data_IF_385884322977
#
_entry.id   IF_385884322977
#
_cell.length_a   1.000
_cell.length_b   1.000
_cell.length_c   1.000
_cell.angle_alpha   90.00
_cell.angle_beta   90.00
_cell.angle_gamma   90.00
#
_symmetry.space_group_name_H-M   'P 1'
#
loop_
_entity.id
_entity.type
_entity.pdbx_description
1 polymer ?
#
# COMPACT_ATOMS: atom_id res chain seq x y z
N UNK A 1 20.36 -14.97 -26.53
CA UNK A 1 21.39 -14.18 -25.88
C UNK A 1 21.04 -14.94 -24.39
N UNK A 2 22.33 -14.65 -23.35
CA UNK A 2 21.82 -13.91 -22.02
C UNK A 2 20.79 -13.32 -21.42
N UNK A 3 19.92 -14.17 -20.25
CA UNK A 3 18.87 -13.83 -19.96
C UNK A 3 19.51 -12.47 -19.03
N UNK A 4 19.05 -11.27 -18.51
CA UNK A 4 19.32 -10.10 -17.96
C UNK A 4 18.81 -10.98 -16.75
N UNK A 5 19.60 -10.87 -15.65
CA UNK A 5 19.26 -11.59 -13.99
C UNK A 5 18.92 -10.04 -13.07
N UNK A 6 18.16 -10.37 -12.47
CA UNK A 6 17.44 -9.36 -11.71
C UNK A 6 17.22 -10.11 -10.18
N UNK A 7 17.18 -9.13 -9.52
CA UNK A 7 16.43 -9.38 -8.06
C UNK A 7 14.87 -8.43 -7.88
N UNK A 8 14.07 -9.45 -7.55
CA UNK A 8 12.70 -9.15 -7.31
C UNK A 8 12.49 -9.38 -6.01
N UNK A 9 12.24 -8.81 -5.26
CA UNK A 9 11.45 -8.69 -3.56
C UNK A 9 10.28 -7.71 -3.69
N UNK A 10 9.43 -8.84 -3.59
CA UNK A 10 7.79 -8.97 -3.32
C UNK A 10 6.99 -9.23 -1.87
N UNK A 11 6.14 -9.05 -1.85
CA UNK A 11 4.99 -9.74 -0.82
C UNK A 11 4.63 -11.71 -1.45
N UNK A 12 4.69 -12.30 -0.94
CA UNK A 12 3.88 -13.86 -0.88
C UNK A 12 1.92 -13.97 -0.70
N UNK A 13 1.81 -13.54 -2.29
CA UNK A 13 0.88 -13.25 -2.36
C UNK A 13 0.05 -14.52 -4.14
N UNK A 14 -0.68 -14.83 -4.03
CA UNK A 14 -1.57 -15.99 -4.95
C UNK A 14 -1.07 -15.18 -6.02
N UNK A 15 -1.07 -13.73 -6.48
CA UNK A 15 -1.41 -13.52 -7.76
C UNK A 15 0.10 -12.95 -8.40
N UNK A 16 1.07 -13.16 -7.35
CA UNK A 16 2.46 -13.54 -7.77
C UNK A 16 3.09 -14.76 -7.55
N UNK A 17 2.08 -15.84 -7.31
CA UNK A 17 2.82 -17.30 -6.82
C UNK A 17 3.41 -17.93 -8.33
N UNK A 18 2.95 -17.13 -9.59
CA UNK A 18 3.20 -18.10 -11.15
C UNK A 18 5.04 -17.65 -11.35
N UNK A 19 5.08 -16.46 -10.72
CA UNK A 19 6.35 -15.31 -11.25
C UNK A 19 7.44 -16.13 -10.22
N UNK A 20 7.07 -16.76 -8.65
CA UNK A 20 7.61 -17.29 -7.46
C UNK A 20 8.05 -18.36 -8.02
N UNK A 21 6.64 -19.25 -8.61
CA UNK A 21 7.59 -20.98 -8.48
C UNK A 21 7.94 -20.90 -10.36
N UNK A 22 8.25 -19.47 -11.01
CA UNK A 22 8.92 -19.90 -12.44
C UNK A 22 7.97 -20.88 -13.43
N UNK A 23 6.63 -20.23 -12.93
CA UNK A 23 5.81 -20.66 -14.24
C UNK A 23 5.53 -19.81 -15.10
N UNK A 24 5.78 -18.42 -15.07
CA UNK A 24 5.49 -17.15 -15.65
C UNK A 24 6.89 -16.84 -15.55
N UNK A 25 7.39 -16.67 -16.30
CA UNK A 25 9.07 -15.54 -17.00
C UNK A 25 9.12 -14.78 -17.75
N UNK A 26 9.09 -13.45 -17.38
CA UNK A 26 9.27 -12.31 -18.06
C UNK A 26 10.14 -12.44 -18.97
N UNK A 27 10.12 -12.02 -20.29
CA UNK A 27 11.00 -12.13 -21.73
C UNK A 27 12.55 -11.72 -21.42
N UNK A 28 13.33 -12.52 -21.46
CA UNK A 28 14.82 -11.78 -21.83
C UNK A 28 15.16 -11.60 -20.14
N UNK A 29 14.37 -11.73 -19.61
CA UNK A 29 14.96 -11.71 -17.66
C UNK A 29 14.68 -13.20 -16.86
N UNK A 30 15.48 -13.35 -15.92
CA UNK A 30 15.99 -14.27 -15.31
C UNK A 30 15.62 -13.50 -13.65
N UNK A 31 14.50 -13.84 -12.85
CA UNK A 31 13.95 -13.66 -12.08
C UNK A 31 14.86 -14.13 -10.50
N UNK A 32 15.43 -13.73 -9.80
CA UNK A 32 15.18 -14.27 -8.08
C UNK A 32 15.02 -13.37 -7.41
N UNK A 33 13.24 -14.30 -7.40
CA UNK A 33 12.11 -13.72 -6.75
C UNK A 33 12.08 -13.96 -5.15
N UNK A 34 12.24 -13.09 -4.32
CA UNK A 34 12.59 -13.08 -2.69
C UNK A 34 10.89 -12.50 -1.79
N UNK A 35 10.35 -13.43 -1.35
CA UNK A 35 9.41 -13.51 -0.92
C UNK A 35 8.88 -13.46 0.61
N UNK A 36 9.97 -14.02 1.21
CA UNK A 36 10.33 -14.21 3.19
C UNK A 36 10.57 -12.88 3.57
N UNK A 37 10.56 -11.54 3.04
CA UNK A 37 10.60 -10.41 4.05
C UNK A 37 9.14 -9.92 4.10
N UNK A 38 8.85 -9.47 5.67
CA UNK A 38 7.69 -8.57 5.83
C UNK A 38 7.95 -7.53 5.18
N UNK A 39 6.95 -6.54 4.76
CA UNK A 39 6.48 -5.26 4.00
C UNK A 39 7.72 -4.49 4.25
N UNK A 40 7.54 -3.88 6.01
CA UNK A 40 8.41 -3.41 6.32
C UNK A 40 9.70 -2.96 6.39
N UNK A 41 10.42 -4.72 6.29
CA UNK A 41 11.76 -4.78 6.33
C UNK A 41 11.82 -4.67 4.57
N UNK A 42 11.21 -5.10 3.41
CA UNK A 42 11.46 -4.99 2.17
C UNK A 42 11.23 -3.54 1.81
N UNK A 43 10.75 -2.62 2.23
CA UNK A 43 10.65 -1.12 1.82
C UNK A 43 11.41 -0.55 2.14
N UNK A 44 11.89 -0.37 3.56
CA UNK A 44 13.10 0.10 3.91
C UNK A 44 14.78 -0.45 3.23
N UNK A 45 14.45 -1.58 2.82
CA UNK A 45 15.56 -2.82 2.32
C UNK A 45 15.74 -1.55 0.87
N UNK A 46 14.95 -1.25 0.33
CA UNK A 46 15.05 -1.19 -0.90
C UNK A 46 15.25 0.65 -1.27
N UNK A 47 14.63 1.21 -0.71
CA UNK A 47 14.34 2.28 -0.74
C UNK A 47 15.56 3.61 -0.14
N UNK A 48 16.54 2.50 0.71
CA UNK A 48 16.89 3.43 1.61
C UNK A 48 18.35 2.53 1.32
N UNK A 49 18.49 1.32 0.63
CA UNK A 49 19.48 0.67 0.62
C UNK A 49 19.72 0.21 -0.65
N UNK A 50 18.86 0.18 -1.35
CA UNK A 50 18.92 -0.41 -2.81
C UNK A 50 19.33 -1.86 -2.83
N UNK A 51 18.88 -2.63 -1.74
CA UNK A 51 19.35 -3.87 -2.00
C UNK A 51 18.76 -4.90 -3.49
N UNK A 52 17.85 -4.53 -3.86
CA UNK A 52 17.08 -5.03 -5.14
C UNK A 52 17.03 -4.31 -6.22
N UNK A 53 16.99 -4.77 -7.15
CA UNK A 53 16.94 -3.94 -8.80
C UNK A 53 15.59 -3.86 -8.98
N UNK A 54 14.75 -4.57 -8.36
CA UNK A 54 12.97 -4.45 -8.74
C UNK A 54 12.38 -4.57 -7.24
N UNK A 55 11.51 -3.98 -6.34
CA UNK A 55 11.01 -4.27 -5.24
C UNK A 55 9.73 -3.64 -5.19
N UNK A 56 8.47 -4.69 -4.83
CA UNK A 56 7.21 -3.93 -4.29
C UNK A 56 7.50 -2.93 -2.90
N UNK A 57 7.32 -1.84 -2.56
CA UNK A 57 7.38 -0.98 -1.73
C UNK A 57 6.30 -0.04 -1.55
N UNK A 58 6.45 0.68 -0.21
CA UNK A 58 4.65 1.40 0.28
C UNK A 58 4.43 2.78 -1.69
N UNK A 59 3.41 2.91 -1.32
CA UNK A 59 3.16 3.80 -2.56
C UNK A 59 3.90 5.31 -1.76
N UNK A 60 3.45 5.30 -0.60
CA UNK A 60 3.45 7.06 0.09
C UNK A 60 5.06 7.02 -0.11
N UNK A 61 5.97 6.04 1.08
CA UNK A 61 6.83 6.27 0.79
C UNK A 61 7.90 6.49 -0.70
N UNK A 62 7.40 5.86 -1.76
CA UNK A 62 7.21 6.18 -3.04
C UNK A 62 7.55 7.30 -3.34
N UNK A 63 6.37 8.00 -3.13
CA UNK A 63 5.61 9.61 -3.68
C UNK A 63 7.12 10.45 -3.15
N UNK A 64 7.50 9.84 -1.67
CA UNK A 64 8.26 10.92 -1.08
C UNK A 64 10.14 10.45 -1.55
N UNK A 65 10.63 9.33 -2.22
CA UNK A 65 11.36 9.15 -2.61
C UNK A 65 11.69 10.06 -4.14
N UNK A 66 10.34 9.75 -4.80
CA UNK A 66 10.61 10.62 -5.98
C UNK A 66 10.80 12.15 -6.06
N UNK A 67 10.06 12.86 -5.09
CA UNK A 67 10.03 14.17 -5.24
C UNK A 67 11.32 14.13 -4.45
N UNK A 68 12.17 13.77 -3.47
CA UNK A 68 14.06 13.83 -2.95
C UNK A 68 14.75 13.50 -4.20
N UNK A 69 14.13 13.15 -5.24
CA UNK A 69 14.51 12.80 -6.76
C UNK A 69 15.48 11.66 -6.65
N UNK A 70 15.26 10.63 -5.42
CA UNK A 70 16.16 9.55 -5.29
C UNK A 70 15.62 8.55 -6.68
N UNK A 71 16.74 7.67 -7.02
CA UNK A 71 16.97 6.86 -8.73
C UNK A 71 16.29 6.29 -8.69
N UNK A 72 14.91 5.92 -8.35
CA UNK A 72 13.84 4.73 -8.84
C UNK A 72 12.99 5.51 -9.87
N UNK A 73 12.22 4.36 -10.44
CA UNK A 73 11.12 4.34 -11.32
C UNK A 73 10.06 3.45 -10.93
N UNK A 74 8.91 4.03 -11.41
CA UNK A 74 6.97 3.43 -10.77
C UNK A 74 6.85 2.80 -12.40
N UNK A 75 6.76 1.14 -11.73
CA UNK A 75 5.89 0.44 -13.06
C UNK A 75 4.77 -0.02 -12.21
N UNK A 76 3.75 0.84 -13.21
CA UNK A 76 2.31 0.54 -12.79
C UNK A 76 1.44 -0.51 -12.43
N UNK A 77 2.52 -1.69 -11.51
CA UNK A 77 1.74 -3.13 -10.96
C UNK A 77 1.70 -2.63 -9.58
N UNK A 78 0.33 -3.11 -8.67
CA UNK A 78 -0.14 -2.55 -7.61
C UNK A 78 -0.83 -4.06 -6.69
N UNK A 79 0.38 -4.87 -6.54
CA UNK A 79 0.27 -5.65 -5.66
C UNK A 79 -0.80 -5.79 -4.47
N UNK A 80 -0.67 -4.81 -3.88
CA UNK A 80 -1.63 -4.69 -2.68
C UNK A 80 -2.27 -3.76 -2.51
N UNK A 81 -4.19 -4.05 -2.26
CA UNK A 81 -5.04 -2.79 -2.17
C UNK A 81 -5.62 -3.33 -0.88
N UNK A 82 -6.03 -2.37 -0.09
CA UNK A 82 -6.87 -2.79 0.75
C UNK A 82 -7.60 -1.64 1.60
N UNK A 83 -9.15 -1.75 1.73
CA UNK A 83 -9.67 -0.47 2.34
C UNK A 83 -9.69 -0.87 3.99
N UNK A 84 -9.36 -0.02 4.41
CA UNK A 84 -8.81 0.46 5.97
C UNK A 84 -9.46 0.99 7.26
N UNK A 85 -11.05 1.18 6.69
CA UNK A 85 -12.09 1.63 7.72
C UNK A 85 -12.14 0.16 9.06
N UNK A 86 -11.68 -1.06 9.17
CA UNK A 86 -11.29 -1.81 9.97
C UNK A 86 -9.98 -1.91 10.65
N UNK A 87 -9.17 -0.91 10.29
CA UNK A 87 -7.71 -0.87 10.87
C UNK A 87 -7.45 0.51 11.51
N UNK A 88 -8.48 1.05 12.25
CA UNK A 88 -8.48 2.07 12.91
C UNK A 88 -9.14 1.86 14.81
N UNK A 89 -8.23 1.00 15.69
CA UNK A 89 -8.51 0.48 16.51
C UNK A 89 -8.43 1.66 17.37
N UNK A 90 -9.77 1.60 18.59
CA UNK A 90 -9.74 2.48 19.43
C UNK A 90 -9.37 1.82 20.79
N UNK A 91 -9.12 2.48 22.17
CA UNK A 91 -9.46 1.80 23.84
C UNK A 91 -10.73 2.48 23.56
N UNK A 92 -11.17 1.30 24.36
CA UNK A 92 -12.71 1.19 24.40
C UNK A 92 -13.21 1.62 25.62
N UNK A 93 -12.06 2.81 26.65
CA UNK A 93 -12.48 2.82 27.45
C UNK A 93 -12.20 4.88 27.22
N UNK A 94 -11.74 5.15 26.19
CA UNK A 94 -11.57 6.25 25.65
C UNK A 94 -12.60 6.68 25.56
N UNK A 95 -13.92 6.43 25.68
CA UNK A 95 -14.84 7.33 24.96
C UNK A 95 -15.04 7.60 23.81
N UNK A 96 -14.46 6.70 22.75
CA UNK A 96 -14.39 7.20 21.50
C UNK A 96 -15.51 6.19 20.73
N UNK A 97 -16.61 6.97 20.43
CA UNK A 97 -17.56 6.51 19.23
C UNK A 97 -17.81 7.07 18.11
N UNK A 98 -17.68 8.22 17.73
CA UNK A 98 -17.67 8.79 16.56
C UNK A 98 -16.05 9.28 15.88
N UNK A 99 -15.69 9.12 14.34
CA UNK A 99 -14.75 9.69 14.22
C UNK A 99 -14.12 10.61 14.70
N UNK A 100 -15.28 11.66 15.09
CA UNK A 100 -15.08 13.30 15.73
C UNK A 100 -14.61 13.25 17.09
N UNK A 101 -14.26 11.98 17.52
CA UNK A 101 -13.64 11.85 18.85
C UNK A 101 -12.17 12.07 18.93
N UNK A 102 -11.84 11.70 17.57
CA UNK A 102 -10.21 11.44 17.36
C UNK A 102 -9.40 12.77 17.92
N UNK A 103 -10.35 13.78 17.71
CA UNK A 103 -9.92 15.58 17.60
C UNK A 103 -9.38 15.81 19.21
N UNK A 104 -7.90 15.82 18.87
CA UNK A 104 -6.81 15.81 20.20
C UNK A 104 -6.60 14.77 20.99
N UNK A 105 -7.05 13.69 20.68
CA UNK A 105 -6.75 12.29 21.05
C UNK A 105 -4.88 11.37 20.41
N UNK A 106 -4.70 11.09 21.11
CA UNK A 106 -3.23 10.33 21.34
C UNK A 106 -3.44 9.30 20.15
N UNK A 107 -2.78 9.30 19.10
CA UNK A 107 -3.08 8.18 18.47
C UNK A 107 -1.57 7.63 17.68
N UNK A 108 -1.70 6.01 18.33
CA UNK A 108 -0.29 5.50 17.89
C UNK A 108 -0.26 5.33 15.81
N UNK A 109 0.95 5.20 15.40
CA UNK A 109 0.73 4.37 13.84
C UNK A 109 2.51 3.66 14.22
N UNK A 110 2.54 2.63 13.10
CA UNK A 110 3.70 2.13 12.68
C UNK A 110 4.58 2.93 12.21
N UNK A 111 4.35 3.82 11.55
CA UNK A 111 5.27 4.96 10.86
C UNK A 111 3.96 5.68 9.83
N UNK A 112 4.04 7.10 10.16
CA UNK A 112 3.65 8.52 9.80
C UNK A 112 3.01 8.24 8.23
N UNK A 113 4.52 7.87 7.87
CA UNK A 113 4.81 7.96 6.27
C UNK A 113 3.82 6.84 5.46
N UNK A 114 3.44 5.28 5.92
CA UNK A 114 2.98 4.51 5.22
C UNK A 114 1.86 4.93 4.40
N UNK A 115 1.66 3.65 3.05
CA UNK A 115 0.19 4.08 2.32
C UNK A 115 -1.24 4.08 3.09
N UNK A 116 -1.09 2.96 4.02
CA UNK A 116 -2.01 2.73 4.74
C UNK A 116 -2.72 3.51 5.76
N UNK A 117 -1.65 4.50 6.35
CA UNK A 117 -1.71 5.60 7.45
C UNK A 117 -2.32 6.59 5.96
N UNK A 118 -1.41 7.31 5.89
CA UNK A 118 -1.44 8.17 4.50
C UNK A 118 -2.94 8.32 3.84
N UNK A 119 -3.72 6.93 3.69
CA UNK A 119 -4.83 6.49 3.15
C UNK A 119 -6.36 7.26 4.72
N UNK A 120 -5.60 6.55 5.24
CA UNK A 120 -6.30 6.75 6.76
C UNK A 120 -6.61 7.93 6.82
N UNK A 121 -5.48 8.86 7.07
CA UNK A 121 -5.57 10.48 7.17
C UNK A 121 -6.54 10.84 6.40
N UNK A 122 -6.03 10.50 5.09
CA UNK A 122 -7.10 11.31 4.24
C UNK A 122 -8.55 11.15 4.17
N UNK A 123 -8.78 10.20 3.93
CA UNK A 123 -10.55 9.61 4.35
C UNK A 123 -10.73 10.10 5.73
N UNK A 124 -10.09 10.24 6.77
CA UNK A 124 -10.88 10.76 7.75
C UNK A 124 -10.91 12.31 7.92
N UNK A 125 -10.14 13.02 7.55
CA UNK A 125 -10.29 14.72 7.18
C UNK A 125 -11.68 14.57 5.83
N UNK A 126 -11.45 14.23 4.81
CA UNK A 126 -11.84 14.35 3.94
C UNK A 126 -13.61 14.07 3.69
N UNK A 127 -13.90 12.55 4.64
CA UNK A 127 -15.18 11.76 4.86
C UNK A 127 -15.70 12.27 6.09
N UNK A 128 -14.85 12.16 7.12
CA UNK A 128 -15.20 12.39 8.44
C UNK A 128 -15.53 13.63 8.94
N UNK A 129 -14.41 14.98 9.04
CA UNK A 129 -13.90 16.14 9.10
C UNK A 129 -13.02 15.84 10.26
N UNK A 130 -12.36 15.28 10.11
CA UNK A 130 -11.07 14.85 11.31
C UNK A 130 -9.79 15.03 10.84
N UNK A 131 -9.44 16.61 10.88
CA UNK A 131 -8.46 17.27 10.31
C UNK A 131 -6.73 16.17 10.82
N UNK A 132 -5.91 15.52 10.36
CA UNK A 132 -4.80 15.30 10.82
C UNK A 132 -4.29 15.31 11.62
N UNK A 133 -3.50 17.40 10.89
CA UNK A 133 -3.09 18.18 12.32
C UNK A 133 -3.72 17.96 13.52
N UNK A 134 -4.91 17.79 13.97
CA UNK A 134 -5.54 17.91 15.38
C UNK A 134 -5.05 16.54 16.23
N UNK A 135 -4.50 15.66 15.60
CA UNK A 135 -4.02 15.03 16.67
C UNK A 135 -2.60 14.54 16.96
N UNK A 136 -2.82 14.38 17.70
CA UNK A 136 -1.18 13.77 18.55
C UNK A 136 -0.49 12.19 17.86
N UNK A 137 0.31 12.65 17.24
CA UNK A 137 0.72 11.75 16.19
C UNK A 137 1.98 10.66 17.31
N UNK A 138 1.93 9.43 17.57
CA UNK A 138 3.33 9.06 18.12
C UNK A 138 3.46 7.17 17.44
N UNK A 139 4.84 7.33 16.48
CA UNK A 139 5.28 6.61 15.31
C UNK A 139 5.99 5.47 16.46
N UNK A 140 6.00 4.35 16.17
CA UNK A 140 6.92 3.42 16.73
C UNK A 140 8.16 3.21 15.79
N UNK A 141 8.07 2.95 14.62
CA UNK A 141 9.11 2.97 14.03
C UNK A 141 9.73 4.61 13.37
N UNK A 142 11.15 4.29 12.98
CA UNK A 142 11.27 5.35 12.03
C UNK A 142 10.64 5.29 10.33
N UNK A 143 11.13 5.73 9.79
CA UNK A 143 10.29 6.27 8.55
C UNK A 143 11.25 5.74 7.79
N UNK A 144 10.68 4.73 6.52
CA UNK A 144 11.28 4.60 5.50
C UNK A 144 12.29 5.51 4.71
N UNK A 145 11.70 6.60 4.22
CA UNK A 145 12.57 7.86 3.84
C UNK A 145 12.08 9.24 5.07
N UNK A 146 13.23 9.59 5.26
CA UNK A 146 13.01 10.90 5.81
C UNK A 146 12.54 11.97 4.96
N UNK A 147 11.50 12.69 5.96
CA UNK A 147 11.19 13.81 5.21
C UNK A 147 10.72 15.29 6.17
N UNK A 148 11.15 16.01 5.63
CA UNK A 148 11.14 17.56 6.49
C UNK A 148 9.27 17.64 7.08
N UNK A 149 9.11 17.82 8.54
CA UNK A 149 8.10 17.00 8.79
C UNK A 149 7.37 18.90 9.38
N UNK A 150 6.47 19.17 8.70
CA UNK A 150 5.65 20.19 8.92
C UNK A 150 5.87 20.85 10.34
N UNK A 151 5.56 22.04 10.58
CA UNK A 151 6.01 22.96 12.03
C UNK A 151 4.86 22.91 12.94
N UNK A 152 3.17 22.39 11.93
CA UNK A 152 2.01 21.96 12.95
C UNK A 152 1.52 20.70 12.95
N UNK A 153 2.75 19.63 13.03
CA UNK A 153 2.71 18.60 12.38
C UNK A 153 2.83 17.92 13.73
N UNK A 154 1.82 17.38 15.10
CA UNK A 154 2.36 16.90 16.59
C UNK A 154 2.58 15.43 16.23
N UNK A 155 4.02 14.97 16.14
CA UNK A 155 4.46 13.72 15.51
C UNK A 155 5.73 13.40 16.90
N UNK A 156 5.37 12.51 17.28
CA UNK A 156 6.54 11.90 18.14
C UNK A 156 7.01 10.66 17.85
N UNK A 157 8.54 10.24 18.09
CA UNK A 157 8.86 8.76 17.49
C UNK A 157 9.05 8.25 19.47
N UNK A 158 8.04 7.40 19.15
CA UNK A 158 8.59 6.43 20.62
C UNK A 158 9.69 5.48 20.73
N UNK A 159 9.76 5.76 21.90
CA UNK A 159 11.56 4.79 22.61
C UNK A 159 11.29 3.86 22.00
N UNK A 160 12.04 2.91 21.46
CA UNK A 160 12.37 0.94 21.09
C UNK A 160 11.62 0.35 21.93
N UNK A 161 11.46 0.49 23.40
CA UNK A 161 10.89 -0.57 23.86
C UNK A 161 9.23 -0.80 24.04
N UNK A 162 9.07 0.80 23.35
CA UNK A 162 7.47 0.80 23.19
C UNK A 162 6.94 0.37 22.53
N UNK A 163 5.91 -1.01 22.06
CA UNK A 163 5.09 -0.94 21.28
C UNK A 163 3.35 -0.39 21.12
N UNK A 164 3.27 0.27 19.94
CA UNK A 164 1.84 1.05 19.43
C UNK A 164 0.55 -0.23 20.07
N UNK A 165 0.61 -1.15 19.85
CA UNK A 165 -0.65 -2.20 20.32
C UNK A 165 -0.54 -2.04 21.73
N UNK A 166 0.35 -2.50 22.64
CA UNK A 166 0.08 -2.55 23.77
C UNK A 166 0.41 -1.52 24.50
N UNK A 167 0.66 -0.02 24.24
CA UNK A 167 0.00 0.98 24.63
C UNK A 167 -1.27 1.58 23.91
N UNK A 168 -2.21 1.07 23.05
CA UNK A 168 -3.61 1.36 22.87
C UNK A 168 -4.05 0.00 24.30
N UNK A 169 -3.59 -0.68 24.28
CA UNK A 169 -4.46 -1.86 25.02
C UNK A 169 -4.44 -1.63 26.35
N UNK A 170 -3.43 -0.94 26.65
CA UNK A 170 -3.25 -0.32 28.28
C UNK A 170 -3.77 1.12 28.71
N UNK A 171 -4.45 1.85 27.34
CA UNK A 171 -4.56 3.45 27.49
C UNK A 171 -3.53 4.29 27.38
N UNK A 172 -2.28 3.78 27.27
CA UNK A 172 -1.32 4.91 27.01
C UNK A 172 -1.38 5.80 25.65
N UNK A 173 -2.19 5.29 24.96
CA UNK A 173 -2.68 5.60 23.38
C UNK A 173 -4.49 5.70 23.68
N UNK A 174 -4.69 6.61 22.95
CA UNK A 174 -6.27 6.56 22.42
C UNK A 174 -7.14 5.85 21.86
N UNK A 175 -6.23 5.80 20.32
CA UNK A 175 -6.15 5.09 19.05
C UNK A 175 -5.09 5.00 18.41
N UNK A 176 -5.61 4.17 17.58
CA UNK A 176 -3.68 3.42 16.61
C UNK A 176 -4.62 3.22 15.36
N UNK A 177 -3.50 3.99 14.64
CA UNK A 177 -3.77 3.12 13.11
C UNK A 177 -3.04 2.24 12.38
N UNK A 178 -3.28 1.01 12.18
CA UNK A 178 -2.45 0.19 11.99
C UNK A 178 -2.36 -0.69 10.51
N UNK A 179 -1.34 -0.58 10.11
CA UNK A 179 -1.35 -1.59 8.70
C UNK A 179 -2.03 -3.01 8.52
N UNK A 180 -1.90 -3.34 9.97
CA UNK A 180 -2.37 -5.38 10.11
C UNK A 180 -3.40 -5.51 11.09
N UNK A 181 -3.85 -6.13 11.52
CA UNK A 181 -4.93 -6.82 12.91
C UNK A 181 -3.99 -6.87 13.89
N UNK A 182 -3.95 -6.30 14.81
CA UNK A 182 -3.12 -6.22 16.13
C UNK A 182 -3.80 -7.57 16.93
N UNK A 183 -2.27 -7.72 17.84
CA UNK A 183 -2.37 -8.51 18.47
C UNK A 183 -3.68 -8.40 19.79
N UNK A 184 -3.74 -7.39 20.31
CA UNK A 184 -4.64 -7.24 21.26
C UNK A 184 -6.05 -7.85 20.94
N UNK A 185 -6.13 -7.20 19.44
CA UNK A 185 -7.84 -7.43 19.03
C UNK A 185 -7.90 -9.05 18.32
N UNK A 186 -6.82 -9.46 18.05
CA UNK A 186 -6.68 -10.94 17.91
C UNK A 186 -7.16 -11.96 18.85
N UNK A 187 -7.01 -11.79 19.91
CA UNK A 187 -6.48 -12.67 21.03
C UNK A 187 -7.80 -11.85 22.01
N UNK A 188 -9.04 -11.28 21.71
CA UNK A 188 -10.26 -10.69 22.34
C UNK A 188 -9.89 -9.94 23.51
N UNK A 189 -9.18 -8.80 23.69
CA UNK A 189 -8.86 -8.60 24.32
C UNK A 189 -9.74 -7.10 24.42
N UNK A 190 -10.77 -7.37 25.56
CA UNK A 190 -12.16 -6.21 25.39
C UNK A 190 -11.64 -4.76 25.52
N UNK A 191 -10.53 -4.36 26.14
CA UNK A 191 -10.00 -2.83 26.25
C UNK A 191 -10.08 -2.41 24.93
N UNK A 192 -10.06 -3.18 23.48
CA UNK A 192 -9.88 -2.97 22.33
C UNK A 192 -11.01 -2.92 21.18
N UNK A 193 -11.25 -2.00 20.81
CA UNK A 193 -11.81 -2.06 19.31
C UNK A 193 -11.74 -1.74 17.97
N UNK A 194 -12.49 -1.44 17.31
CA UNK A 194 -12.68 -0.40 16.16
C UNK A 194 -13.29 1.20 15.98
N UNK A 195 -12.96 1.73 15.48
CA UNK A 195 -13.33 2.99 15.74
C UNK A 195 -14.63 2.88 14.66
N UNK A 196 -14.54 1.77 13.89
CA UNK A 196 -15.94 1.51 12.59
C UNK A 196 -16.34 0.22 13.00
N UNK A 197 -17.11 -0.42 14.04
CA UNK A 197 -17.65 -1.75 14.29
C UNK A 197 -18.40 -2.73 13.14
N UNK A 198 -18.79 -2.02 12.36
CA UNK A 198 -19.10 -2.10 10.79
C UNK A 198 -18.74 -1.83 9.39
N UNK A 199 -17.50 -1.82 9.34
CA UNK A 199 -16.37 -1.41 8.99
C UNK A 199 -16.80 -1.77 7.63
N UNK A 200 -16.88 -3.08 7.35
CA UNK A 200 -17.25 -3.53 6.07
C UNK A 200 -18.36 -2.54 4.77
N UNK A 201 -19.40 -2.45 6.06
CA UNK A 201 -20.62 -1.57 5.20
C UNK A 201 -19.89 0.09 5.22
N UNK A 202 -18.96 0.42 6.12
CA UNK A 202 -18.25 1.69 6.08
C UNK A 202 -17.48 1.60 4.37
N UNK A 203 -17.01 0.50 4.37
CA UNK A 203 -15.79 0.13 3.47
C UNK A 203 -16.97 0.43 1.52
N UNK A 204 -18.22 -0.55 2.06
CA UNK A 204 -18.85 -0.14 0.69
C UNK A 204 -19.46 1.16 0.63
N UNK A 205 -19.92 1.69 1.49
CA UNK A 205 -20.46 2.81 1.53
C UNK A 205 -19.02 3.92 0.49
N UNK A 206 -18.28 3.75 1.37
CA UNK A 206 -16.66 4.41 0.75
C UNK A 206 -16.73 4.20 -0.85
N UNK A 207 -16.70 3.02 -1.46
CA UNK A 207 -16.18 2.75 -2.44
C UNK A 207 -17.31 2.88 -3.70
N UNK A 208 -18.97 3.19 -2.80
CA UNK A 208 -19.92 3.20 -3.23
C UNK A 208 -20.02 4.48 -4.02
N UNK A 209 -19.29 6.00 -3.22
CA UNK A 209 -19.06 7.14 -3.01
C UNK A 209 -18.19 7.73 -3.89
N UNK A 210 -16.88 6.76 -3.85
CA UNK A 210 -15.64 6.98 -4.56
C UNK A 210 -15.21 6.84 -5.50
N UNK A 211 -15.52 5.17 -5.69
CA UNK A 211 -14.89 4.16 -6.96
C UNK A 211 -13.67 3.62 -6.65
N UNK A 212 -12.84 4.38 -5.15
CA UNK A 212 -12.01 4.24 -4.64
C UNK A 212 -11.40 2.63 -3.86
N UNK A 213 -10.72 1.62 -4.18
CA UNK A 213 -10.16 0.70 -3.67
C UNK A 213 -8.86 0.91 -3.54
N UNK A 214 -8.27 1.60 -2.19
CA UNK A 214 -6.83 1.85 -2.02
C UNK A 214 -5.79 1.12 -2.26
N UNK A 215 -5.38 1.55 -3.13
CA UNK A 215 -3.81 1.21 -3.59
C UNK A 215 -2.70 1.87 -2.50
N UNK A 216 -2.31 0.37 -1.86
CA UNK A 216 -1.44 0.59 -1.16
C UNK A 216 0.41 0.46 -1.44
N UNK A 217 0.85 -0.27 -2.61
CA UNK A 217 2.12 -0.58 -2.86
C UNK A 217 2.13 -0.43 -4.53
N UNK A 218 3.54 -0.52 -4.61
CA UNK A 218 3.81 0.27 -6.30
C UNK A 218 5.00 -0.52 -6.51
N UNK A 219 5.15 -1.29 -8.16
CA UNK A 219 6.54 -2.09 -7.91
C UNK A 219 7.62 -0.61 -8.92
N UNK A 220 8.78 -0.79 -7.93
CA UNK A 220 9.41 -0.12 -8.08
C UNK A 220 10.48 -0.86 -8.71
N UNK A 221 11.62 -0.17 -9.72
CA UNK A 221 12.91 -0.39 -10.12
C UNK A 221 13.56 0.41 -9.91
N UNK A 222 15.04 0.50 -10.24
CA UNK A 222 16.32 0.95 -10.33
C UNK A 222 16.27 1.73 -11.18
N UNK A 223 16.62 3.23 -11.80
CA UNK A 223 16.61 4.01 -12.37
C UNK A 223 17.91 3.68 -13.42
N UNK A 224 18.78 3.33 -13.12
CA UNK A 224 20.14 2.33 -14.10
C UNK A 224 19.85 0.79 -14.51
N UNK A 225 18.66 0.22 -14.09
CA UNK A 225 18.52 -0.65 -14.95
C UNK A 225 17.56 -0.16 -16.29
N UNK A 226 16.80 0.65 -15.75
CA UNK A 226 15.74 1.41 -17.06
C UNK A 226 16.43 1.85 -18.42
N UNK A 227 17.59 2.49 -17.55
CA UNK A 227 18.27 3.25 -18.34
C UNK A 227 19.18 2.62 -19.34
N UNK A 228 19.58 1.29 -18.87
CA UNK A 228 20.79 0.47 -20.08
C UNK A 228 19.52 -0.57 -20.47
N UNK A 229 18.52 -0.33 -20.10
CA UNK A 229 18.00 -2.03 -20.60
C UNK A 229 15.92 -1.09 -20.53
N UNK A 230 16.13 -0.25 -21.60
CA UNK A 230 14.63 0.48 -21.17
C UNK A 230 13.16 -0.46 -21.96
N UNK A 231 13.41 -1.87 -22.00
CA UNK A 231 12.36 -2.92 -22.80
C UNK A 231 12.03 -3.76 -21.11
N UNK A 232 12.57 -3.46 -20.07
CA UNK A 232 12.81 -4.55 -18.37
C UNK A 232 11.29 -4.30 -17.87
N UNK A 233 10.80 -2.69 -17.97
CA UNK A 233 9.57 -2.46 -17.28
C UNK A 233 8.53 -3.12 -18.16
N UNK A 234 8.14 -3.25 -19.57
CA UNK A 234 7.26 -3.23 -20.24
C UNK A 234 6.88 -5.05 -20.01
N UNK A 235 8.03 -5.60 -19.79
CA UNK A 235 8.25 -6.99 -19.77
C UNK A 235 7.95 -7.44 -18.83
N UNK A 236 8.45 -7.07 -17.39
CA UNK A 236 8.08 -6.95 -16.16
C UNK A 236 6.49 -6.97 -15.81
N UNK A 237 5.74 -5.90 -16.49
CA UNK A 237 4.42 -5.57 -16.36
C UNK A 237 3.70 -6.68 -17.24
N UNK A 238 3.75 -7.12 -17.88
CA UNK A 238 3.41 -8.65 -18.80
C UNK A 238 3.23 -9.34 -18.11
N UNK A 239 4.69 -9.57 -17.12
CA UNK A 239 4.53 -10.65 -16.63
C UNK A 239 4.04 -10.89 -15.27
N UNK A 240 3.75 -9.70 -14.67
CA UNK A 240 3.08 -9.91 -13.85
C UNK A 240 1.61 -10.11 -13.80
N UNK A 241 0.86 -9.19 -15.15
CA UNK A 241 -0.45 -9.41 -15.70
C UNK A 241 -0.96 -10.75 -15.45
N UNK A 242 0.59 -11.78 -16.64
CA UNK A 242 -0.31 -13.32 -16.57
C UNK A 242 -0.15 -14.10 -15.73
N UNK A 243 1.27 -13.92 -14.10
CA UNK A 243 0.70 -14.40 -13.62
C UNK A 243 -0.47 -14.25 -12.56
N UNK A 244 -0.94 -12.87 -12.32
CA UNK A 244 -2.34 -12.15 -11.83
C UNK A 244 -3.40 -12.99 -12.47
N UNK A 245 -3.47 -13.11 -13.98
CA UNK A 245 -4.38 -13.89 -14.81
C UNK A 245 -4.72 -15.90 -14.30
N UNK A 246 -3.43 -16.02 -14.22
CA UNK A 246 -3.20 -17.24 -13.59
C UNK A 246 -4.00 -17.69 -12.54
N UNK A 247 -3.80 -16.52 -11.19
CA UNK A 247 -3.81 -16.53 -10.01
C UNK A 247 -5.75 -16.49 -9.89
N UNK A 248 -6.30 -15.77 -10.94
CA UNK A 248 -7.60 -15.65 -11.16
C UNK A 248 -8.40 -16.44 -11.36
N UNK A 249 -7.96 -16.93 -12.00
CA UNK A 249 -8.66 -18.59 -12.95
C UNK A 249 -8.42 -19.23 -11.77
N UNK A 250 -7.54 -19.23 -11.28
CA UNK A 250 -7.28 -20.36 -9.84
C UNK A 250 -7.97 -20.34 -8.70
N UNK A 251 -8.36 -19.09 -8.86
CA UNK A 251 -9.03 -18.73 -7.74
C UNK A 251 -10.77 -18.84 -7.79
N UNK A 252 -11.12 -19.37 -8.73
CA UNK A 252 -12.73 -19.41 -9.08
C UNK A 252 -12.80 -20.55 -8.27
N UNK A 253 -12.17 -21.02 -7.92
CA UNK A 253 -12.49 -23.18 -8.04
C UNK A 253 -12.46 -22.58 -6.10
N UNK A 254 -13.90 -23.02 -5.29
CA UNK A 254 -13.92 -22.45 -4.13
C UNK A 254 -13.10 -23.36 -3.39
N UNK A 255 -13.00 -24.45 -3.45
CA UNK A 255 -11.96 -25.56 -3.20
C UNK A 255 -10.62 -24.87 -2.49
N UNK A 256 -10.00 -23.74 -3.33
CA UNK A 256 -8.53 -23.11 -3.22
C UNK A 256 -7.58 -22.70 -1.62
N UNK A 257 -9.23 -22.64 -1.41
CA UNK A 257 -8.45 -22.16 0.06
C UNK A 257 -9.83 -22.53 1.40
N UNK A 258 -9.62 -23.32 2.51
CA UNK A 258 -10.37 -23.90 3.52
C UNK A 258 -11.37 -22.72 4.20
N UNK A 259 -12.35 -22.01 3.73
CA UNK A 259 -12.97 -20.75 4.19
C UNK A 259 -14.86 -21.38 3.33
N UNK A 260 -15.37 -21.70 4.13
CA UNK A 260 -16.81 -22.10 3.68
C UNK A 260 -17.78 -21.33 3.34
N UNK A 261 -17.82 -19.60 2.89
CA UNK A 261 -18.81 -18.89 2.56
C UNK A 261 -17.28 -17.81 1.43
N UNK A 262 -16.18 -19.01 0.65
CA UNK A 262 -15.16 -18.10 -0.21
C UNK A 262 -16.01 -17.50 -1.21
N UNK A 263 -16.69 -18.82 -1.92
CA UNK A 263 -17.51 -18.42 -3.02
C UNK A 263 -18.65 -17.47 -3.04
N UNK A 264 -18.93 -17.03 -1.96
CA UNK A 264 -20.17 -16.07 -1.42
C UNK A 264 -19.47 -14.81 -1.37
N UNK A 265 -18.20 -15.02 -0.62
CA UNK A 265 -17.30 -13.61 -0.73
C UNK A 265 -16.73 -13.17 -1.98
N UNK A 266 -16.46 -13.94 -3.34
CA UNK A 266 -16.05 -13.49 -4.27
C UNK A 266 -16.99 -13.06 -5.17
N UNK A 267 -18.42 -13.77 -5.18
CA UNK A 267 -19.52 -13.20 -5.93
C UNK A 267 -19.83 -11.84 -5.30
N UNK A 268 -20.22 -11.69 -3.94
CA UNK A 268 -19.93 -10.01 -3.67
C UNK A 268 -18.76 -9.06 -3.82
N UNK A 269 -17.75 -9.29 -3.86
CA UNK A 269 -16.55 -8.65 -4.30
C UNK A 269 -16.96 -8.52 -6.19
N UNK A 270 -17.16 -9.48 -6.74
CA UNK A 270 -17.29 -9.29 -8.16
C UNK A 270 -18.26 -8.08 -8.45
N UNK A 271 -19.31 -8.27 -7.39
CA UNK A 271 -20.63 -7.30 -7.81
C UNK A 271 -20.39 -5.79 -7.47
N UNK A 272 -19.35 -5.38 -6.35
CA UNK A 272 -19.34 -4.46 -5.52
C UNK A 272 -17.78 -3.74 -6.80
N UNK A 273 -16.95 -4.67 -6.82
CA UNK A 273 -15.64 -4.14 -7.22
C UNK A 273 -15.54 -4.22 -8.77
N UNK A 274 -16.35 -4.95 -9.54
CA UNK A 274 -15.99 -5.44 -10.32
C UNK A 274 -15.27 -6.79 -11.01
N UNK A 275 -14.91 -7.26 -11.90
CA UNK A 275 -14.34 -8.44 -12.10
C UNK A 275 -12.53 -8.45 -12.00
N UNK A 276 -12.33 -7.15 -12.06
CA UNK A 276 -10.76 -7.21 -11.96
C UNK A 276 -10.66 -6.13 -11.02
N UNK A 277 -10.80 -6.07 -9.61
CA UNK A 277 -10.33 -5.10 -9.10
C UNK A 277 -9.02 -4.91 -8.29
N UNK A 278 -7.99 -5.87 -8.86
CA UNK A 278 -6.44 -5.28 -8.98
C UNK A 278 -5.82 -5.08 -10.24
N UNK A 279 -6.48 -4.69 -10.89
CA UNK A 279 -5.73 -4.19 -12.44
C UNK A 279 -4.54 -3.07 -12.10
N UNK A 280 -3.77 -3.43 -13.25
CA UNK A 280 -2.68 -2.93 -13.31
C UNK A 280 -2.90 -2.00 -14.71
N UNK A 281 -1.37 -0.91 -14.57
CA UNK A 281 -1.66 0.37 -15.68
C UNK A 281 -2.06 1.50 -15.02
N UNK A 282 -2.30 2.19 -15.78
CA UNK A 282 -2.59 3.86 -15.28
C UNK A 282 -4.15 3.81 -16.42
N UNK A 283 -4.97 2.68 -15.63
CA UNK A 283 -6.14 2.82 -16.01
C UNK A 283 -7.03 3.93 -15.52
N UNK A 284 -8.04 4.74 -16.13
CA UNK A 284 -9.07 5.79 -15.60
C UNK A 284 -9.13 5.43 -13.91
N UNK A 285 -9.49 4.39 -13.34
CA UNK A 285 -9.90 4.26 -11.93
C UNK A 285 -8.60 4.43 -11.22
N UNK A 286 -7.42 3.70 -11.99
CA UNK A 286 -6.20 3.60 -11.06
C UNK A 286 -5.54 5.37 -11.46
N UNK A 287 -5.86 5.59 -12.35
CA UNK A 287 -5.15 7.55 -12.58
C UNK A 287 -5.92 8.47 -10.99
N UNK A 288 -7.18 7.68 -11.29
CA UNK A 288 -8.10 8.88 -9.83
C UNK A 288 -7.40 8.73 -8.49
N UNK A 289 -7.33 7.62 -8.43
CA UNK A 289 -6.40 6.87 -6.95
C UNK A 289 -5.30 7.66 -6.79
N UNK A 290 -4.58 7.46 -7.63
CA UNK A 290 -3.15 7.77 -8.39
C UNK A 290 -3.23 9.33 -7.75
N UNK A 291 -4.22 10.19 -8.21
CA UNK A 291 -4.31 11.28 -7.93
C UNK A 291 -4.59 11.76 -6.82
N UNK A 292 -4.83 11.27 -6.36
CA UNK A 292 -6.08 11.06 -4.76
C UNK A 292 -4.94 11.29 -3.78
N UNK A 293 -3.94 10.03 -3.84
CA UNK A 293 -2.78 9.78 -2.78
C UNK A 293 -1.73 10.76 -3.13
N UNK A 294 -1.42 11.31 -4.26
CA UNK A 294 -0.19 12.59 -4.41
C UNK A 294 -1.13 13.58 -3.82
N UNK A 295 -2.50 13.94 -4.14
CA UNK A 295 -2.89 15.17 -3.18
C UNK A 295 -3.01 14.73 -2.02
N UNK A 296 -3.51 13.96 -1.22
CA UNK A 296 -3.16 13.23 0.39
C UNK A 296 -1.81 13.64 0.49
N UNK A 297 -0.92 12.83 0.05
CA UNK A 297 0.42 12.87 0.32
C UNK A 297 1.09 14.51 0.41
N UNK A 298 0.64 15.43 -0.49
CA UNK A 298 1.25 16.85 -0.08
C UNK A 298 0.09 17.71 0.91
N UNK A 299 -0.97 17.43 0.74
CA UNK A 299 -1.58 18.06 1.79
C UNK A 299 -1.35 17.49 3.29
N UNK A 300 -1.26 16.58 3.51
CA UNK A 300 -0.29 16.26 4.72
C UNK A 300 1.36 16.45 5.06
N UNK A 301 1.85 17.26 3.68
CA UNK A 301 3.17 17.52 4.13
C UNK A 301 4.56 16.53 3.55
N UNK A 302 3.81 15.55 3.59
CA UNK A 302 4.98 14.49 2.69
C UNK A 302 6.36 14.75 1.71
N UNK A 303 5.23 15.43 0.77
CA UNK A 303 5.89 16.10 -0.60
C UNK A 303 5.77 17.22 -1.23
N UNK A 304 6.66 18.01 -1.50
CA UNK A 304 6.70 19.49 -1.89
C UNK A 304 5.53 19.58 -3.23
N UNK A 305 5.19 19.20 -3.68
CA UNK A 305 4.34 19.31 -4.90
C UNK A 305 3.94 18.01 -5.32
N UNK A 306 3.05 18.39 -5.92
CA UNK A 306 1.63 17.53 -6.51
C UNK A 306 2.31 16.74 -7.41
N UNK A 307 3.08 15.54 -8.01
CA UNK A 307 4.13 15.65 -9.23
C UNK A 307 2.95 14.94 -10.10
N UNK A 308 3.02 15.02 -11.16
CA UNK A 308 2.34 14.30 -12.22
C UNK A 308 2.75 12.94 -12.49
N UNK A 309 1.51 12.21 -12.57
CA UNK A 309 1.95 10.33 -13.18
C UNK A 309 2.82 9.97 -13.97
N UNK A 310 3.19 11.11 -14.78
CA UNK A 310 3.96 10.53 -15.64
C UNK A 310 4.92 11.02 -15.67
N UNK A 311 5.43 11.64 -14.60
CA UNK A 311 6.74 11.66 -13.65
C UNK A 311 7.23 10.54 -12.68
N UNK A 312 5.99 9.94 -12.30
CA UNK A 312 6.02 9.21 -11.30
C UNK A 312 6.01 7.86 -12.00
N UNK A 313 5.55 6.89 -13.19
CA UNK A 313 5.26 5.78 -13.50
C UNK A 313 5.85 6.11 -14.68
N UNK A 314 6.41 4.77 -15.13
CA UNK A 314 6.69 4.41 -16.53
C UNK A 314 5.44 4.28 -17.37
N UNK A 315 5.74 4.50 -18.63
CA UNK A 315 4.46 4.12 -19.69
C UNK A 315 4.93 2.37 -20.17
N UNK A 316 4.07 1.41 -19.57
CA UNK A 316 4.50 -0.04 -19.77
C UNK A 316 3.18 -0.78 -20.83
N UNK A 317 2.11 0.17 -21.12
CA UNK A 317 0.51 -0.14 -21.74
C UNK A 317 0.31 -0.48 -22.87
N UNK A 318 0.69 0.24 -24.00
CA UNK A 318 0.27 0.37 -24.96
C UNK A 318 0.62 -0.38 -25.93
N UNK A 319 -0.04 -1.35 -26.35
CA UNK A 319 0.79 -2.15 -28.22
C UNK A 319 2.02 -2.05 -28.65
N UNK A 320 3.08 -1.43 -27.60
CA UNK A 320 4.33 -1.89 -28.04
C UNK A 320 5.13 -2.95 -28.43
N UNK A 321 5.58 -2.90 -28.98
CA UNK A 321 7.01 -3.69 -29.60
C UNK A 321 7.67 -4.11 -28.24
N UNK A 322 8.54 -5.27 -28.35
CA UNK A 322 9.52 -5.58 -27.92
C UNK A 322 10.69 -4.65 -27.87
N UNK A 323 11.17 -4.01 -26.45
CA UNK A 323 12.34 -3.48 -26.62
C UNK A 323 11.93 -2.26 -26.38
N UNK A 324 10.76 -1.67 -25.92
CA UNK A 324 10.63 -0.43 -26.10
C UNK A 324 9.73 -0.04 -24.85
N UNK A 325 10.11 0.87 -24.05
CA UNK A 325 10.03 2.03 -22.76
C UNK A 325 10.00 2.99 -23.22
N UNK A 326 8.81 3.72 -22.61
CA UNK A 326 7.56 5.19 -22.83
C UNK A 326 7.41 5.33 -21.78
N UNK A 327 7.93 6.74 -21.30
CA UNK A 327 7.07 7.63 -20.33
C UNK A 327 6.30 8.19 -21.32
N UNK A 328 4.58 8.68 -20.37
CA UNK A 328 3.93 9.45 -20.85
C UNK A 328 4.06 11.02 -20.92
#
# INVERSE_FOLDING_TARGET
MAKLKLTLAIGDYEIVRALKEGAVEPDGIELNVLTDMDSTTRHWRFLRNQDFDVAECSCSSYLVARDQGMPFEGIPVFLHRRFRHGFIXINTEXGINDPKDLIGCKMGVKQYQSSAQLWMRGFLEHEYGVPHRSINWFSELDESIDFERPEDLSLTRLPDEKGVEQMLADGELDALMHPDLIQPLINGDRRVGRLFPEFKEEEKKFFKKTGIFPIMHVLGIKREIVEENPWVPINLYHAFNEAKQIAMKRMINPRIVPLAWYREAWEEQEEILGSDPWEYGLTDANVKQLDMLVGFSHEQGMIRRKMPLDELFLSVTQGRKRGEVFRV
#
